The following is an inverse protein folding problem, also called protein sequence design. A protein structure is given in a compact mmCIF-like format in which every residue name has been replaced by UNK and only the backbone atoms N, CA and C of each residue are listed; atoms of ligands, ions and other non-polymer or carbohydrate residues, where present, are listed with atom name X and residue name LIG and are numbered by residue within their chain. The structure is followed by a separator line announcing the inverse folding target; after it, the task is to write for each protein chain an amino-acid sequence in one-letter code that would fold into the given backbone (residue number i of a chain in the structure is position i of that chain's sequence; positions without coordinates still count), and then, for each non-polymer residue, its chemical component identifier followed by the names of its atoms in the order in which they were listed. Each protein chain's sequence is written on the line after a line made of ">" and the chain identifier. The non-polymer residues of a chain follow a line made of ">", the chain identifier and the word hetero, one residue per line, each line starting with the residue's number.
data_IF_437553251042
#
_entry.id   IF_437553251042
#
_cell.length_a   1.000
_cell.length_b   1.000
_cell.length_c   1.000
_cell.angle_alpha   90.00
_cell.angle_beta   90.00
_cell.angle_gamma   90.00
#
_symmetry.space_group_name_H-M   'P 1'
#
loop_
_entity.id
_entity.type
_entity.pdbx_description
1 polymer ?
#
# COMPACT_ATOMS: atom_id res chain seq x y z
N UNK A 1 -4.34 24.66 -27.36
CA UNK A 1 -4.25 23.94 -26.26
C UNK A 1 -5.51 22.88 -26.84
N UNK A 2 -5.41 21.92 -26.65
CA UNK A 2 -5.83 20.54 -26.89
C UNK A 2 -6.74 20.61 -26.01
N UNK A 3 -8.46 19.79 -26.04
CA UNK A 3 -9.57 19.82 -24.73
C UNK A 3 -8.40 18.47 -23.70
N UNK A 4 -7.72 17.69 -24.60
CA UNK A 4 -7.00 16.57 -23.45
C UNK A 4 -6.06 17.29 -23.37
N UNK A 5 -5.15 18.35 -23.52
CA UNK A 5 -4.27 19.00 -22.58
C UNK A 5 -4.42 19.57 -21.63
N UNK A 6 -5.27 20.16 -21.24
CA UNK A 6 -6.27 20.78 -19.99
C UNK A 6 -7.13 20.00 -19.53
N UNK A 7 -7.50 18.85 -19.65
CA UNK A 7 -8.02 17.77 -19.01
C UNK A 7 -6.80 17.20 -18.22
N UNK A 8 -6.06 16.70 -18.78
CA UNK A 8 -4.77 16.16 -18.07
C UNK A 8 -3.95 17.23 -17.23
N UNK A 9 -4.01 18.30 -17.86
CA UNK A 9 -3.87 19.38 -16.55
C UNK A 9 -4.25 19.83 -15.30
N UNK A 10 -5.96 19.71 -15.29
CA UNK A 10 -6.62 19.40 -14.41
C UNK A 10 -6.71 19.05 -13.55
N UNK A 11 -6.20 17.51 -14.12
CA UNK A 11 -5.90 15.70 -13.26
C UNK A 11 -5.08 16.24 -12.92
N UNK A 12 -3.77 16.67 -13.01
CA UNK A 12 -2.50 17.16 -12.28
C UNK A 12 -2.40 18.40 -11.37
N UNK A 13 -3.39 19.32 -11.94
CA UNK A 13 -3.69 20.32 -10.57
C UNK A 13 -4.33 20.19 -9.74
N UNK A 14 -4.89 19.27 -9.72
CA UNK A 14 -6.12 18.84 -8.57
C UNK A 14 -5.12 17.33 -7.65
N UNK A 15 -5.03 16.24 -8.59
CA UNK A 15 -4.28 15.29 -8.20
C UNK A 15 -2.43 15.13 -8.97
N UNK A 16 -1.91 15.55 -8.35
CA UNK A 16 -0.54 15.60 -9.23
C UNK A 16 0.00 14.28 -8.83
N UNK A 17 0.20 12.92 -9.98
CA UNK A 17 0.04 11.79 -9.73
C UNK A 17 1.80 11.71 -10.77
N UNK A 18 3.08 12.12 -9.94
CA UNK A 18 3.90 11.39 -10.83
C UNK A 18 5.00 10.32 -10.26
N UNK A 19 4.89 9.29 -11.47
CA UNK A 19 5.35 8.04 -11.34
C UNK A 19 6.67 7.61 -10.76
N UNK A 20 7.90 8.98 -11.40
CA UNK A 20 8.62 9.35 -10.85
C UNK A 20 9.95 9.52 -9.50
N UNK A 21 8.71 9.03 -8.97
CA UNK A 21 8.95 8.71 -7.06
C UNK A 21 10.54 8.56 -6.92
N UNK A 22 11.57 9.31 -6.01
CA UNK A 22 12.85 8.79 -6.02
C UNK A 22 12.72 8.74 -4.67
N UNK A 23 13.09 7.60 -3.40
CA UNK A 23 12.68 7.45 -2.03
C UNK A 23 12.78 8.99 -1.72
N UNK A 24 13.56 10.03 -1.89
CA UNK A 24 13.95 11.45 -0.72
C UNK A 24 12.47 12.13 -1.32
N UNK A 25 11.39 11.76 -2.40
CA UNK A 25 10.30 12.57 -2.37
C UNK A 25 9.15 11.45 -2.15
N UNK A 26 9.49 10.67 -1.48
CA UNK A 26 8.26 9.47 -1.44
C UNK A 26 7.61 9.93 -0.09
N UNK A 27 7.82 10.57 0.73
CA UNK A 27 6.67 11.01 1.66
C UNK A 27 5.90 12.32 1.03
N UNK A 28 6.87 13.03 -0.09
CA UNK A 28 6.04 14.47 -0.45
C UNK A 28 4.88 13.93 -1.06
N UNK A 29 5.23 13.01 -2.17
CA UNK A 29 3.98 12.23 -3.09
C UNK A 29 3.16 11.51 -2.30
N UNK A 30 3.56 10.73 -1.54
CA UNK A 30 2.24 10.25 -0.27
C UNK A 30 1.59 11.41 0.45
N UNK A 31 1.58 12.30 0.77
CA UNK A 31 1.08 13.51 1.34
C UNK A 31 0.02 13.70 0.36
N UNK A 32 0.49 14.18 -0.99
CA UNK A 32 -0.33 14.91 -2.02
C UNK A 32 -1.36 13.88 -2.48
N UNK A 33 -0.74 12.33 -2.39
CA UNK A 33 -1.55 11.77 -2.39
C UNK A 33 -2.96 11.40 -1.87
N UNK A 34 -2.85 11.49 -0.44
CA UNK A 34 -3.36 11.49 0.67
C UNK A 34 -4.85 12.81 0.64
N UNK A 35 -4.40 13.77 0.17
CA UNK A 35 -5.40 15.17 -0.20
C UNK A 35 -6.96 14.66 -0.47
N UNK A 36 -7.51 15.25 0.32
CA UNK A 36 -8.65 15.66 0.22
C UNK A 36 -9.60 15.36 -1.41
N UNK A 37 -8.47 16.29 -2.46
CA UNK A 37 -8.50 16.29 -3.75
C UNK A 37 -8.11 15.19 -4.30
N UNK A 38 -7.57 14.36 -4.42
CA UNK A 38 -7.32 13.17 -4.98
C UNK A 38 -8.27 12.45 -4.65
N UNK A 39 -8.68 12.24 -3.30
CA UNK A 39 -9.66 11.04 -3.13
C UNK A 39 -11.61 11.37 -3.45
N UNK A 40 -11.19 13.02 -3.55
CA UNK A 40 -12.28 13.21 -4.34
C UNK A 40 -12.69 12.35 -5.89
N UNK A 41 -11.30 13.04 -6.74
CA UNK A 41 -11.26 12.32 -8.62
C UNK A 41 -11.25 11.10 -8.14
N UNK A 42 -11.02 10.20 -7.08
CA UNK A 42 -11.28 8.62 -7.21
C UNK A 42 -12.77 8.16 -6.97
N UNK A 43 -13.40 9.34 -6.56
CA UNK A 43 -14.85 8.53 -6.27
C UNK A 43 -15.67 9.41 -7.16
N UNK A 44 -15.95 10.90 -7.64
CA UNK A 44 -16.36 11.24 -9.00
C UNK A 44 -16.35 11.10 -10.07
N UNK A 45 -14.99 10.41 -10.33
CA UNK A 45 -13.98 9.99 -11.77
C UNK A 45 -13.71 11.54 -12.41
N UNK A 46 -12.66 11.43 -13.58
CA UNK A 46 -12.26 12.54 -14.24
C UNK A 46 -13.48 13.67 -14.50
N UNK A 47 -14.02 13.36 -15.37
CA UNK A 47 -15.66 13.45 -15.51
C UNK A 47 -16.15 15.01 -15.07
N UNK A 48 -16.35 14.78 -13.66
CA UNK A 48 -16.53 15.92 -12.57
C UNK A 48 -15.82 17.20 -12.43
N UNK A 49 -14.21 17.04 -13.68
CA UNK A 49 -13.47 18.36 -13.95
C UNK A 49 -14.09 19.18 -15.28
N UNK A 50 -14.31 20.48 -15.11
CA UNK A 50 -14.86 20.83 -16.30
C UNK A 50 -14.06 20.78 -17.83
N UNK A 51 -12.92 20.90 -17.42
CA UNK A 51 -12.02 20.91 -18.52
C UNK A 51 -12.04 19.10 -19.27
N UNK A 52 -12.50 17.97 -18.30
CA UNK A 52 -12.55 17.50 -18.87
C UNK A 52 -14.28 16.65 -19.57
N UNK A 53 -14.96 17.65 -19.55
CA UNK A 53 -16.82 17.33 -19.57
C UNK A 53 -16.63 17.21 -21.42
N UNK A 54 -16.13 17.91 -22.12
CA UNK A 54 -15.94 17.73 -23.63
C UNK A 54 -15.42 16.63 -24.15
N UNK A 55 -14.94 15.73 -23.43
CA UNK A 55 -13.86 14.63 -24.20
C UNK A 55 -14.86 13.64 -24.68
N UNK A 56 -14.52 12.68 -25.85
CA UNK A 56 -14.94 11.51 -26.27
C UNK A 56 -14.94 10.95 -24.64
N UNK A 57 -16.29 10.17 -24.72
CA UNK A 57 -16.67 8.78 -23.99
C UNK A 57 -15.89 7.84 -23.43
N UNK A 58 -14.96 6.96 -24.71
CA UNK A 58 -14.14 6.33 -25.06
C UNK A 58 -12.84 6.87 -24.14
N UNK A 59 -11.76 8.00 -24.62
CA UNK A 59 -11.14 8.78 -23.68
C UNK A 59 -10.99 8.90 -22.32
N UNK A 60 -12.15 9.62 -21.99
CA UNK A 60 -13.00 9.61 -20.59
C UNK A 60 -12.16 8.48 -19.96
N UNK A 61 -13.18 6.74 -20.23
CA UNK A 61 -13.36 5.79 -19.52
C UNK A 61 -11.81 5.50 -19.69
N UNK A 62 -10.83 5.62 -20.78
CA UNK A 62 -9.37 5.08 -20.84
C UNK A 62 -8.55 6.26 -19.90
N UNK A 63 -8.62 7.44 -19.48
CA UNK A 63 -8.13 8.29 -18.73
C UNK A 63 -8.77 8.05 -17.42
N UNK A 64 -9.98 7.42 -17.08
CA UNK A 64 -10.69 7.21 -15.31
C UNK A 64 -9.65 6.09 -14.88
N UNK A 65 -9.64 4.86 -16.05
CA UNK A 65 -8.30 3.68 -15.82
C UNK A 65 -7.25 4.14 -15.57
N UNK A 66 -6.45 4.68 -16.11
CA UNK A 66 -5.39 4.74 -16.15
C UNK A 66 -5.15 6.15 -14.69
N UNK A 67 -6.09 6.72 -14.74
CA UNK A 67 -6.04 7.72 -13.02
C UNK A 67 -5.92 6.50 -11.94
N UNK A 68 -7.18 5.53 -12.26
CA UNK A 68 -7.28 4.78 -10.78
C UNK A 68 -6.13 4.13 -10.60
N UNK A 69 -5.39 3.39 -11.82
CA UNK A 69 -4.49 2.47 -12.18
C UNK A 69 -3.03 3.46 -11.22
N UNK A 70 -2.73 4.31 -11.57
CA UNK A 70 -1.78 5.24 -11.21
C UNK A 70 -2.03 5.55 -9.65
N UNK A 71 -3.17 5.65 -9.62
CA UNK A 71 -3.74 6.51 -8.15
C UNK A 71 -3.33 5.27 -6.75
N UNK A 72 -3.92 3.44 -7.33
CA UNK A 72 -3.32 2.74 -7.08
C UNK A 72 -1.91 1.92 -6.63
N UNK A 73 -1.33 2.45 -7.98
CA UNK A 73 0.19 2.32 -7.66
C UNK A 73 0.88 2.83 -6.90
N UNK A 74 0.44 4.01 -6.43
CA UNK A 74 1.20 5.08 -5.62
C UNK A 74 0.47 4.81 -4.43
N UNK A 75 -0.76 4.36 -3.85
CA UNK A 75 -0.98 4.16 -2.81
C UNK A 75 -0.36 2.80 -2.43
N UNK A 76 0.40 2.14 -3.15
CA UNK A 76 0.67 0.93 -2.75
C UNK A 76 2.32 0.85 -2.54
N UNK A 77 2.62 2.11 -3.17
CA UNK A 77 3.95 2.95 -2.77
C UNK A 77 3.72 4.00 -1.19
N UNK A 78 2.68 4.31 -1.00
CA UNK A 78 2.51 4.80 0.22
C UNK A 78 2.56 4.26 1.79
N UNK A 79 2.53 2.41 1.27
CA UNK A 79 1.97 1.61 2.23
C UNK A 79 3.21 1.66 3.31
N UNK A 80 2.14 2.32 5.19
CA UNK A 80 3.32 2.16 6.35
C UNK A 80 2.98 0.72 6.89
N UNK A 81 4.27 0.61 7.75
CA UNK A 81 4.12 -0.78 8.71
C UNK A 81 3.69 0.33 9.76
N UNK A 82 2.99 -0.94 10.76
CA UNK A 82 2.99 -0.21 11.93
C UNK A 82 3.88 0.89 13.11
N UNK A 83 5.49 1.33 12.68
CA UNK A 83 5.87 2.33 13.31
C UNK A 83 6.13 3.40 12.22
N UNK A 84 5.74 3.43 11.19
CA UNK A 84 5.41 4.29 9.82
C UNK A 84 6.37 4.66 9.19
N UNK A 85 6.67 3.11 9.27
CA UNK A 85 8.11 3.74 8.17
C UNK A 85 7.36 2.55 6.93
N UNK A 86 8.02 3.04 6.11
CA UNK A 86 7.67 2.35 4.35
C UNK A 86 7.59 0.98 4.24
N UNK A 87 6.96 0.37 3.88
CA UNK A 87 6.61 -0.82 3.60
C UNK A 87 8.02 -1.74 2.39
N UNK A 88 8.83 -2.77 3.01
CA UNK A 88 9.75 -3.38 1.93
C UNK A 88 9.38 -3.12 1.03
N UNK A 89 8.28 -3.81 0.48
CA UNK A 89 7.81 -3.78 -1.23
C UNK A 89 7.79 -2.80 -1.37
N UNK A 90 7.25 -1.40 -1.10
CA UNK A 90 6.74 -0.53 -1.56
C UNK A 90 8.22 0.53 -2.03
N UNK A 91 9.11 0.02 -1.47
CA UNK A 91 10.69 0.87 -1.42
C UNK A 91 11.02 0.03 -2.21
N UNK A 92 10.93 -1.41 -2.83
CA UNK A 92 11.91 -2.14 -4.08
C UNK A 92 11.11 -1.66 -5.51
N UNK A 93 9.67 -1.20 -5.52
CA UNK A 93 9.31 -0.77 -6.54
C UNK A 93 9.98 0.67 -6.92
N UNK A 94 10.91 1.35 -5.91
CA UNK A 94 11.19 2.84 -6.90
C UNK A 94 12.76 2.49 -6.45
N UNK A 95 13.25 1.37 -6.19
CA UNK A 95 14.90 1.29 -6.37
C UNK A 95 15.46 0.38 -7.78
N UNK A 96 15.49 1.27 -9.06
CA UNK A 96 15.92 0.62 -10.23
C UNK A 96 16.93 0.10 -10.03
N UNK A 97 17.42 -0.17 -8.85
CA UNK A 97 18.71 -0.80 -8.70
C UNK A 97 19.13 -2.15 -8.16
N UNK A 98 17.43 -2.53 -7.91
CA UNK A 98 16.94 -3.78 -7.26
C UNK A 98 16.12 -4.59 -8.23
N UNK A 99 16.95 -4.47 -9.42
CA UNK A 99 16.20 -5.40 -11.15
C UNK A 99 16.70 -6.53 -10.78
N UNK A 100 17.56 -7.23 -9.73
CA UNK A 100 17.67 -8.95 -9.81
C UNK A 100 16.14 -8.92 -9.23
N UNK A 101 15.61 -10.12 -9.28
CA UNK A 101 14.04 -10.92 -8.78
C UNK A 101 14.52 -11.47 -7.37
N UNK A 102 15.81 -11.93 -6.89
CA UNK A 102 16.09 -11.92 -5.80
C UNK A 102 15.80 -10.95 -4.77
N UNK A 103 16.14 -9.59 -5.20
CA UNK A 103 16.33 -8.67 -4.02
C UNK A 103 14.88 -8.05 -4.09
N UNK A 104 14.03 -8.32 -5.44
CA UNK A 104 12.37 -7.86 -5.22
C UNK A 104 11.67 -9.42 -4.52
N UNK A 105 12.07 -10.33 -4.24
CA UNK A 105 11.54 -11.45 -3.49
C UNK A 105 11.96 -11.35 -1.95
N UNK A 106 13.15 -10.54 -1.75
CA UNK A 106 13.25 -10.35 -0.38
C UNK A 106 12.23 -9.33 0.33
N UNK A 107 12.35 -8.42 -0.46
CA UNK A 107 11.25 -7.42 -0.21
C UNK A 107 10.11 -8.04 0.57
N UNK A 108 9.40 -8.76 -0.40
CA UNK A 108 8.31 -9.17 -0.44
C UNK A 108 8.19 -10.05 1.05
N UNK A 109 9.39 -11.08 1.22
CA UNK A 109 9.46 -11.98 2.13
C UNK A 109 9.30 -10.74 3.53
N UNK A 110 10.46 -9.88 3.58
CA UNK A 110 10.26 -8.82 4.66
C UNK A 110 9.17 -8.00 4.38
N UNK A 111 8.09 -7.61 4.26
CA UNK A 111 6.89 -7.00 3.90
C UNK A 111 5.69 -8.03 4.73
N UNK A 112 6.14 -9.36 4.65
CA UNK A 112 5.47 -10.41 5.57
C UNK A 112 5.68 -10.28 7.05
N UNK A 113 6.70 -9.58 7.72
CA UNK A 113 7.16 -9.11 9.07
C UNK A 113 6.12 -8.43 9.69
N UNK A 114 5.25 -7.24 8.78
CA UNK A 114 4.47 -6.37 9.11
C UNK A 114 2.69 -6.88 8.51
N UNK A 115 1.82 -7.07 9.89
CA UNK A 115 0.39 -7.57 9.20
C UNK A 115 0.13 -6.46 8.62
N UNK A 116 0.16 -4.85 8.83
CA UNK A 116 -0.06 -3.55 8.11
C UNK A 116 0.50 -3.33 6.43
N UNK A 117 1.22 -3.86 6.57
CA UNK A 117 2.32 -4.02 5.21
C UNK A 117 1.79 -4.94 4.28
N UNK A 118 1.73 -5.91 4.83
CA UNK A 118 0.87 -7.69 4.28
C UNK A 118 -0.16 -7.48 3.90
N UNK A 119 -1.58 -6.64 4.52
CA UNK A 119 -2.90 -6.77 4.47
C UNK A 119 -3.23 -5.44 3.27
N UNK A 120 -2.38 -4.54 3.72
CA UNK A 120 -2.38 -3.16 2.48
C UNK A 120 -1.50 -3.55 1.14
N UNK A 121 -1.04 -4.18 1.15
CA UNK A 121 -0.05 -5.04 0.20
C UNK A 121 -1.08 -5.52 -1.11
N UNK A 122 -1.79 -6.47 -0.34
CA UNK A 122 -3.13 -7.65 -0.30
C UNK A 122 -4.17 -6.36 -0.81
N UNK A 123 -4.56 -5.54 -0.56
CA UNK A 123 -5.73 -5.31 -1.05
C UNK A 123 -5.28 -4.22 -1.77
N UNK A 124 -4.06 -3.63 -2.31
CA UNK A 124 -4.01 -2.75 -3.53
C UNK A 124 -3.80 -3.72 -4.62
N UNK A 125 -3.35 -4.74 -4.06
CA UNK A 125 -2.81 -5.69 -5.58
C UNK A 125 -3.98 -6.63 -5.81
N UNK A 126 -5.17 -6.31 -5.15
CA UNK A 126 -6.19 -6.47 -5.88
C UNK A 126 -6.91 -5.66 -6.43
N UNK A 127 -7.41 -4.62 -5.59
CA UNK A 127 -7.50 -3.35 -6.87
C UNK A 127 -7.02 -3.22 -7.61
N UNK A 128 -5.78 -3.24 -8.03
CA UNK A 128 -4.93 -2.87 -9.39
C UNK A 128 -5.74 -4.57 -10.33
N UNK A 129 -5.83 -5.89 -9.97
CA UNK A 129 -6.51 -6.87 -10.75
C UNK A 129 -7.66 -6.51 -11.33
N UNK A 130 -8.59 -6.03 -10.33
CA UNK A 130 -10.01 -5.41 -10.79
C UNK A 130 -9.75 -4.68 -11.48
N UNK A 131 -8.98 -3.47 -11.80
CA UNK A 131 -9.01 -2.28 -12.74
C UNK A 131 -8.01 -3.35 -13.77
N UNK A 132 -7.02 -4.13 -14.46
CA UNK A 132 -6.69 -5.11 -15.07
C UNK A 132 -7.84 -5.45 -15.76
N UNK A 133 -8.87 -5.87 -15.34
CA UNK A 133 -9.95 -6.52 -15.79
C UNK A 133 -10.69 -5.37 -16.43
N UNK A 134 -11.10 -4.71 -15.62
CA UNK A 134 -12.05 -3.39 -16.38
C UNK A 134 -11.18 -2.99 -17.18
N UNK A 135 -10.04 -2.75 -17.71
CA UNK A 135 -9.43 -2.64 -18.91
C UNK A 135 -9.19 -3.22 -20.12
N UNK A 136 -8.91 -4.61 -20.01
CA UNK A 136 -9.04 -5.56 -21.08
C UNK A 136 -10.09 -5.77 -22.11
N UNK A 137 -11.00 -4.88 -22.35
CA UNK A 137 -11.79 -4.88 -23.19
C UNK A 137 -11.81 -3.28 -23.40
N UNK A 138 -10.73 -2.43 -23.80
CA UNK A 138 -10.46 -0.92 -23.90
C UNK A 138 -8.93 -0.92 -24.31
N UNK A 139 -7.94 -1.63 -24.05
CA UNK A 139 -6.53 -1.71 -24.01
C UNK A 139 -5.76 -3.21 -24.65
N UNK A 140 -4.80 -3.23 -25.13
CA UNK A 140 -4.24 -4.24 -26.08
C UNK A 140 -3.69 -5.64 -24.91
N UNK A 141 -4.05 -6.54 -24.97
CA UNK A 141 -4.63 -7.47 -23.81
C UNK A 141 -3.06 -8.09 -24.07
N UNK A 142 -2.32 -7.97 -24.38
CA UNK A 142 -0.68 -8.88 -24.66
C UNK A 142 0.02 -8.09 -23.46
N UNK A 143 -0.15 -6.73 -23.57
CA UNK A 143 0.76 -5.93 -22.54
C UNK A 143 0.07 -6.15 -20.96
N UNK A 144 -1.16 -6.21 -20.91
CA UNK A 144 -1.93 -6.32 -19.41
C UNK A 144 -1.68 -7.74 -18.97
N UNK A 145 -1.49 -8.49 -20.07
CA UNK A 145 -1.45 -10.20 -19.31
C UNK A 145 -0.30 -11.09 -18.50
N UNK A 146 1.29 -9.54 -19.06
CA UNK A 146 2.75 -10.14 -17.80
C UNK A 146 2.12 -9.23 -16.74
N UNK A 147 1.31 -8.57 -16.57
CA UNK A 147 1.34 -7.51 -14.93
C UNK A 147 0.47 -7.94 -14.29
N UNK A 148 -0.82 -8.88 -15.20
CA UNK A 148 -1.83 -9.79 -14.04
C UNK A 148 -0.75 -11.07 -13.76
N UNK A 149 -0.41 -11.71 -14.86
CA UNK A 149 0.66 -12.66 -13.68
C UNK A 149 1.47 -12.15 -12.85
N UNK A 150 2.04 -11.16 -13.05
CA UNK A 150 3.55 -10.51 -12.04
C UNK A 150 1.96 -10.13 -10.66
N UNK A 151 1.05 -9.74 -10.50
CA UNK A 151 0.39 -9.37 -9.51
C UNK A 151 -0.55 -10.75 -8.92
N UNK A 152 -0.47 -11.66 -9.68
CA UNK A 152 -1.05 -12.65 -9.09
C UNK A 152 0.03 -13.70 -8.67
N UNK A 153 1.19 -13.80 -8.63
CA UNK A 153 2.34 -14.29 -7.94
C UNK A 153 2.84 -13.65 -6.71
N UNK A 154 2.30 -12.24 -7.05
CA UNK A 154 2.83 -11.58 -5.47
C UNK A 154 1.48 -11.89 -4.12
N UNK A 155 -0.08 -12.14 -4.63
CA UNK A 155 -0.96 -12.43 -4.00
C UNK A 155 -0.97 -13.87 -3.60
N UNK A 156 -0.58 -14.55 -4.30
CA UNK A 156 -0.22 -16.27 -4.15
C UNK A 156 1.00 -16.27 -2.59
N UNK A 157 2.12 -15.54 -3.06
CA UNK A 157 3.44 -15.61 -2.24
C UNK A 157 2.41 -14.57 -1.15
N UNK A 158 1.87 -13.79 -0.76
CA UNK A 158 1.51 -13.09 0.57
C UNK A 158 0.68 -14.16 1.03
N UNK A 159 -0.67 -14.82 0.22
CA UNK A 159 -1.33 -16.07 1.19
C UNK A 159 -1.19 -17.25 1.25
N UNK A 160 0.41 -17.34 1.08
CA UNK A 160 1.02 -18.46 1.26
C UNK A 160 1.38 -18.84 2.43
N UNK A 161 1.58 -19.95 3.08
CA UNK A 161 1.97 -20.33 4.61
C UNK A 161 3.33 -19.83 4.81
N UNK A 162 4.18 -19.36 4.12
CA UNK A 162 5.80 -18.78 4.45
C UNK A 162 5.53 -17.85 4.73
N UNK A 163 4.30 -16.66 4.10
CA UNK A 163 4.00 -15.11 4.54
C UNK A 163 3.45 -15.53 5.79
N UNK A 164 2.35 -16.17 5.93
CA UNK A 164 1.74 -16.09 7.10
C UNK A 164 2.50 -16.77 8.39
N UNK A 165 3.48 -17.46 8.21
CA UNK A 165 4.16 -17.79 8.94
C UNK A 165 4.86 -16.79 10.01
N UNK A 166 5.18 -15.70 9.34
CA UNK A 166 6.07 -14.77 10.06
C UNK A 166 5.48 -13.88 10.74
N UNK A 167 4.16 -13.45 10.73
CA UNK A 167 3.58 -12.41 11.68
C UNK A 167 3.75 -13.82 13.21
N UNK A 168 3.19 -14.91 13.15
CA UNK A 168 3.51 -15.54 14.40
C UNK A 168 4.75 -15.69 15.13
N UNK A 169 5.86 -15.53 14.49
CA UNK A 169 7.30 -15.71 14.87
C UNK A 169 7.30 -14.60 15.47
N UNK A 170 7.10 -13.55 15.64
CA UNK A 170 6.56 -11.90 16.30
C UNK A 170 6.04 -11.76 17.69
N UNK A 171 4.94 -12.80 17.82
CA UNK A 171 4.55 -12.58 18.76
C UNK A 171 5.27 -13.51 20.12
N UNK A 172 5.84 -14.24 19.60
CA UNK A 172 6.55 -15.45 20.23
C UNK A 172 7.96 -14.73 21.20
N UNK A 173 8.54 -13.54 20.30
CA UNK A 173 9.73 -12.74 20.95
C UNK A 173 9.26 -11.97 22.35
N UNK A 174 7.72 -11.29 22.14
CA UNK A 174 7.18 -10.18 22.80
C UNK A 174 7.03 -11.12 24.03
N UNK A 175 6.39 -11.67 23.84
CA UNK A 175 5.62 -12.86 24.90
C UNK A 175 6.90 -13.07 26.38
N UNK A 176 8.36 -12.69 26.02
CA UNK A 176 9.34 -13.06 26.64
C UNK A 176 9.81 -12.16 27.77
N UNK A 177 9.45 -10.69 26.27
CA UNK A 177 9.79 -9.08 27.50
C UNK A 177 8.68 -8.66 28.16
N UNK A 178 7.58 -8.93 28.20
CA UNK A 178 6.24 -8.28 28.85
C UNK A 178 6.25 -9.29 30.29
N UNK A 179 6.64 -10.36 30.09
CA UNK A 179 6.60 -11.49 31.66
C UNK A 179 6.99 -10.82 32.50
N UNK A 180 8.43 -10.27 32.68
CA UNK A 180 9.38 -10.34 33.55
C UNK A 180 9.21 -8.79 34.24
N UNK A 181 8.17 -8.00 33.46
CA UNK A 181 7.83 -6.53 34.35
C UNK A 181 6.71 -6.80 35.09
N UNK A 182 5.92 -7.55 34.26
CA UNK A 182 4.61 -7.35 34.98
C UNK A 182 3.82 -8.57 35.74
N UNK A 183 4.68 -9.89 36.23
CA UNK A 183 5.18 -9.98 37.33
C UNK A 183 5.59 -9.51 38.52
N UNK A 184 6.67 -9.07 38.86
CA UNK A 184 7.67 -8.56 39.62
C UNK A 184 6.48 -7.22 40.23
N UNK A 185 5.87 -6.70 39.44
CA UNK A 185 5.13 -5.79 40.39
C UNK A 185 3.79 -6.41 40.94
N UNK A 186 2.88 -7.09 40.58
CA UNK A 186 2.21 -8.21 41.07
C UNK A 186 2.19 -8.75 42.51
N UNK A 187 3.51 -9.51 42.29
CA UNK A 187 4.19 -9.92 43.88
C UNK A 187 4.23 -9.08 44.91
N UNK A 188 4.73 -8.20 44.37
CA UNK A 188 5.21 -7.29 45.70
C UNK A 188 3.96 -6.44 46.10
N UNK A 189 2.96 -6.50 45.48
CA UNK A 189 1.76 -5.72 45.77
C UNK A 189 0.64 -6.91 46.20
N UNK A 190 1.00 -8.35 46.53
CA UNK A 190 0.72 -9.62 46.99
C UNK A 190 1.63 -9.58 48.37
N UNK A 191 2.42 -9.02 48.67
CA UNK A 191 3.37 -9.67 49.59
C UNK A 191 2.65 -8.27 50.77
N UNK A 192 2.45 -7.17 50.00
CA UNK A 192 1.70 -6.63 51.15
C UNK A 192 0.13 -6.85 51.94
N UNK A 193 -0.27 -7.46 51.06
CA UNK A 193 -1.71 -7.71 51.58
C UNK A 193 -1.77 -8.74 52.34
N UNK A 194 -0.78 -9.31 52.24
CA UNK A 194 -1.01 -11.25 53.31
C UNK A 194 -0.37 -10.60 54.31
N UNK A 195 0.73 -9.83 54.50
CA UNK A 195 1.18 -9.56 55.83
C UNK A 195 1.35 -8.42 56.65
N UNK A 196 0.13 -7.22 56.20
CA UNK A 196 -0.02 -6.76 57.07
C UNK A 196 -1.47 -6.70 58.01
N UNK A 197 -1.98 -7.39 57.57
CA UNK A 197 -2.90 -8.36 59.04
C UNK A 197 -2.45 -8.90 59.53
N UNK A 198 -1.21 -9.48 60.09
CA UNK A 198 -0.47 -10.49 60.77
C UNK A 198 0.30 -9.48 62.01
N UNK A 199 -0.10 -8.54 61.60
CA UNK A 199 0.83 -7.64 62.90
C UNK A 199 0.11 -6.59 63.86
N UNK A 200 -1.26 -7.14 63.51
CA UNK A 200 -2.39 -6.14 64.09
C UNK A 200 -3.24 -6.95 64.91
#
# INVERSE_FOLDING_TARGET
>A
MNQFDNCTKAIDDMCFLDLKVNKTELNETCEVHATKNCEMLKYNGIESLEDCQDIEEDVIISLNISFKILKTTIGLLCIKDENENFCPFSLSQIDNEQNSNENYMNALKENCYSKECTDKTLMYMYELLDLYYESTDIVDVNHLKKDEESIKMIIDFIYSSKCKSKHLNQTSNALYTLNEKLYGNILLLLINMVILPLFK
#
